data_IF_890514688083
#
_entry.id   IF_890514688083
#
_cell.length_a   1.000
_cell.length_b   1.000
_cell.length_c   1.000
_cell.angle_alpha   90.00
_cell.angle_beta   90.00
_cell.angle_gamma   90.00
#
_symmetry.space_group_name_H-M   'P 1'
#
loop_
_entity.id
_entity.type
_entity.pdbx_description
1 polymer ?
#
# COMPACT_ATOMS: atom_id res chain seq x y z
N UNK A 1 13.57 4.72 -18.13
CA UNK A 1 13.61 5.87 -17.43
C UNK A 1 12.10 5.75 -16.81
N UNK A 2 10.98 5.82 -17.60
CA UNK A 2 9.79 5.08 -17.39
C UNK A 2 9.29 3.56 -16.76
N UNK A 3 10.41 3.09 -16.85
CA UNK A 3 10.68 1.54 -15.96
C UNK A 3 10.71 2.10 -14.63
N UNK A 4 11.42 3.21 -14.50
CA UNK A 4 12.20 3.81 -12.87
C UNK A 4 10.87 4.59 -12.23
N UNK A 5 9.86 5.41 -13.13
CA UNK A 5 8.67 6.02 -12.54
C UNK A 5 7.99 4.98 -12.34
N UNK A 6 7.85 3.73 -12.95
CA UNK A 6 6.80 2.87 -12.30
C UNK A 6 7.19 2.21 -11.07
N UNK A 7 8.31 1.62 -11.15
CA UNK A 7 8.63 1.04 -10.10
C UNK A 7 8.32 1.64 -8.97
N UNK A 8 8.98 3.14 -8.91
CA UNK A 8 8.59 4.46 -7.43
C UNK A 8 7.54 4.65 -7.49
N UNK A 9 6.36 4.62 -8.45
CA UNK A 9 5.01 4.44 -8.07
C UNK A 9 4.69 3.49 -7.41
N UNK A 10 4.87 2.26 -8.07
CA UNK A 10 4.49 1.02 -7.27
C UNK A 10 4.71 1.05 -5.66
N UNK A 11 6.63 1.34 -5.67
CA UNK A 11 6.97 1.24 -4.14
C UNK A 11 6.04 2.15 -3.20
N UNK A 12 5.98 3.35 -3.77
CA UNK A 12 5.02 4.22 -2.77
C UNK A 12 3.62 4.12 -2.96
N UNK A 13 2.86 3.24 -3.79
CA UNK A 13 1.51 2.61 -3.21
C UNK A 13 1.25 1.55 -3.04
N UNK A 14 2.27 0.62 -2.77
CA UNK A 14 2.59 -0.43 -2.02
C UNK A 14 2.39 0.33 -0.58
N UNK A 15 3.60 0.25 0.37
CA UNK A 15 3.62 1.37 1.33
C UNK A 15 2.68 2.42 1.97
N UNK A 16 1.84 2.93 1.05
CA UNK A 16 0.47 3.60 1.16
C UNK A 16 -0.70 2.68 1.61
N UNK A 17 -0.56 1.60 0.94
CA UNK A 17 -1.19 0.12 1.32
C UNK A 17 -1.71 -0.27 2.45
N UNK A 18 -0.06 -0.50 3.09
CA UNK A 18 0.55 -1.18 4.32
C UNK A 18 -0.21 0.06 5.42
N UNK A 19 0.26 0.97 4.79
CA UNK A 19 0.25 2.05 5.78
C UNK A 19 -1.54 2.65 6.07
N UNK A 20 -2.29 2.43 5.30
CA UNK A 20 -3.36 2.63 5.58
C UNK A 20 -4.18 1.49 6.14
N UNK A 21 -3.06 -0.22 5.88
CA UNK A 21 -4.12 -1.10 6.75
C UNK A 21 -4.20 -1.03 7.88
N UNK A 22 -2.67 -0.64 8.58
CA UNK A 22 -2.72 -0.28 9.79
C UNK A 22 -3.50 0.07 11.29
N UNK A 23 -4.57 0.82 10.19
CA UNK A 23 -5.47 1.19 11.04
C UNK A 23 -6.03 -0.32 11.38
N UNK A 24 -6.47 -1.27 10.17
CA UNK A 24 -7.82 -2.61 10.55
C UNK A 24 -6.67 -3.06 11.34
N UNK A 25 -5.03 -3.30 11.65
CA UNK A 25 -4.17 -4.29 12.35
C UNK A 25 -5.13 -4.82 13.93
N UNK A 26 -5.30 -4.05 14.30
CA UNK A 26 -5.50 -4.28 16.00
C UNK A 26 -7.04 -5.10 15.76
N UNK A 27 -8.03 -4.73 14.97
CA UNK A 27 -9.07 -5.22 14.91
C UNK A 27 -9.35 -6.44 14.01
N UNK A 28 -8.75 -6.36 13.09
CA UNK A 28 -8.72 -7.95 12.33
C UNK A 28 -7.45 -8.32 12.19
N UNK A 29 -7.27 -9.99 12.74
CA UNK A 29 -5.76 -10.61 12.82
C UNK A 29 -5.36 -11.12 11.13
N UNK A 30 -6.56 -11.40 10.66
CA UNK A 30 -5.80 -11.40 8.79
C UNK A 30 -5.28 -10.39 8.22
N UNK A 31 -5.72 -9.52 9.08
CA UNK A 31 -5.26 -7.62 8.08
C UNK A 31 -4.14 -7.93 8.53
N UNK A 32 -3.49 -8.24 10.11
CA UNK A 32 -2.03 -8.44 10.34
C UNK A 32 -1.23 -9.02 9.90
N UNK A 33 -2.00 -10.38 9.27
CA UNK A 33 -1.50 -11.49 8.93
C UNK A 33 -0.84 -11.06 7.68
N UNK A 34 -1.97 -10.37 6.56
CA UNK A 34 -1.47 -10.55 5.30
C UNK A 34 -0.48 -8.92 5.09
N UNK A 35 -0.11 -7.99 5.88
CA UNK A 35 0.21 -6.96 6.02
C UNK A 35 1.38 -7.26 6.51
N UNK A 36 1.95 -8.47 7.70
CA UNK A 36 3.09 -8.38 8.03
C UNK A 36 3.68 -9.05 6.57
N UNK A 37 2.94 -10.14 5.78
CA UNK A 37 3.50 -10.94 4.49
C UNK A 37 3.88 -9.67 3.67
N UNK A 38 3.04 -8.47 3.30
CA UNK A 38 3.09 -7.67 2.55
C UNK A 38 4.80 -6.95 2.34
N UNK A 39 4.50 -6.27 3.81
CA UNK A 39 6.01 -5.71 4.36
C UNK A 39 7.21 -6.89 4.13
N UNK A 40 7.55 -8.10 4.07
CA UNK A 40 8.22 -8.41 3.66
C UNK A 40 8.42 -8.98 2.39
N UNK A 41 7.77 -8.49 1.78
CA UNK A 41 8.02 -8.53 0.15
C UNK A 41 8.52 -7.04 -0.05
N UNK A 42 7.83 -5.95 0.42
CA UNK A 42 8.43 -4.76 0.27
C UNK A 42 10.07 -4.84 0.42
N UNK A 43 10.04 -5.48 1.82
CA UNK A 43 11.72 -5.60 2.33
C UNK A 43 12.61 -6.08 1.09
N UNK A 44 11.57 -7.21 0.12
CA UNK A 44 12.83 -7.75 -0.44
C UNK A 44 13.13 -6.98 -1.48
N UNK A 45 12.08 -5.94 -2.40
CA UNK A 45 12.16 -5.34 -2.99
C UNK A 45 11.00 -5.87 -4.17
N UNK A 46 10.00 -6.55 -3.82
CA UNK A 46 8.79 -6.76 -4.34
C UNK A 46 7.95 -6.57 -4.30
N UNK A 47 8.09 -5.15 -4.93
CA UNK A 47 6.69 -3.88 -4.69
C UNK A 47 5.34 -4.24 -4.91
N UNK A 48 5.85 -4.58 -6.22
CA UNK A 48 4.37 -5.74 -7.10
C UNK A 48 3.74 -6.09 -5.94
N UNK A 49 4.07 -7.39 -5.45
CA UNK A 49 3.58 -8.15 -4.98
C UNK A 49 2.90 -7.96 -3.40
N UNK A 50 4.11 -6.86 -3.03
CA UNK A 50 3.31 -6.21 -1.48
C UNK A 50 2.26 -5.29 -1.93
N UNK A 51 2.05 -4.70 -3.11
CA UNK A 51 0.95 -4.25 -3.50
C UNK A 51 -0.43 -4.81 -3.62
N UNK A 52 0.20 -5.86 -4.01
CA UNK A 52 -1.33 -6.67 -4.45
C UNK A 52 -1.74 -7.70 -3.32
N UNK A 53 -0.99 -8.10 -2.64
CA UNK A 53 -1.09 -8.59 -0.79
C UNK A 53 -1.85 -7.95 -0.52
N UNK A 54 -1.38 -6.48 -0.05
CA UNK A 54 -1.76 -5.56 0.99
C UNK A 54 -3.13 -4.74 0.52
N UNK A 55 -3.01 -4.78 -0.90
CA UNK A 55 -4.73 -4.41 -1.71
C UNK A 55 -5.45 -5.51 -1.26
N UNK A 56 -5.67 -6.73 -1.46
CA UNK A 56 -5.91 -7.85 -1.34
C UNK A 56 -6.91 -8.10 -0.20
N UNK A 57 -5.58 -7.80 0.84
CA UNK A 57 -6.06 -8.06 2.11
C UNK A 57 -6.79 -6.59 2.67
N UNK A 58 -6.65 -5.62 2.18
CA UNK A 58 -7.83 -4.67 2.72
C UNK A 58 -8.99 -4.51 2.08
N UNK A 59 -8.85 -4.92 0.59
CA UNK A 59 -10.09 -4.95 -0.09
C UNK A 59 -11.16 -5.28 0.56
N UNK A 60 -10.88 -6.60 1.01
CA UNK A 60 -12.22 -7.54 1.78
C UNK A 60 -12.89 -6.62 2.58
N UNK A 61 -12.11 -5.21 3.66
CA UNK A 61 -13.04 -4.63 4.25
C UNK A 61 -13.40 -3.22 3.69
N UNK A 62 -12.63 -2.96 2.69
CA UNK A 62 -12.89 -1.37 1.75
C UNK A 62 -12.86 -1.67 0.68
N UNK A 63 -13.79 -1.84 -0.27
CA UNK A 63 -13.84 -2.37 -1.54
C UNK A 63 -13.57 -1.35 -1.73
N UNK A 64 -12.84 -1.01 -3.56
CA UNK A 64 -12.74 -0.17 -3.92
C UNK A 64 -11.33 0.65 -3.11
N UNK A 65 -10.50 0.04 -2.62
CA UNK A 65 -9.65 0.40 -1.82
C UNK A 65 -8.11 1.07 -2.93
N UNK A 66 -8.13 0.01 -3.83
CA UNK A 66 -7.18 0.78 -5.24
C UNK A 66 -7.49 1.72 -5.60
N UNK A 67 -8.34 1.85 -5.87
CA UNK A 67 -8.81 3.45 -6.67
C UNK A 67 -8.82 4.43 -5.65
N UNK A 68 -9.22 4.69 -4.14
CA UNK A 68 -9.06 5.29 -3.89
C UNK A 68 -7.38 5.99 -3.69
N UNK A 69 -6.68 4.38 -2.85
CA UNK A 69 -5.21 5.25 -2.79
C UNK A 69 -4.19 5.99 -4.57
N UNK A 70 -5.13 5.45 -5.51
CA UNK A 70 -4.10 5.56 -6.44
C UNK A 70 -5.17 7.34 -6.84
N UNK A 71 -6.31 7.51 -6.73
CA UNK A 71 -6.97 8.95 -7.01
C UNK A 71 -5.88 9.82 -5.62
N UNK A 72 -5.40 9.18 -4.75
CA UNK A 72 -5.01 10.15 -3.86
C UNK A 72 -3.35 10.42 -4.40
N UNK A 73 -2.85 9.09 -4.91
CA UNK A 73 -1.58 9.59 -5.17
C UNK A 73 -1.36 10.42 -6.65
N UNK A 74 -1.99 10.22 -7.32
CA UNK A 74 -2.21 10.99 -8.69
C UNK A 74 -3.15 12.82 -8.14
N UNK A 75 -3.59 12.94 -7.65
CA UNK A 75 -4.25 13.85 -6.95
C UNK A 75 -2.87 14.95 -6.41
N UNK A 76 -2.50 14.40 -5.14
CA UNK A 76 -1.56 14.96 -4.80
C UNK A 76 -0.15 14.24 -3.94
N UNK A 77 0.57 14.64 -4.61
CA UNK A 77 1.64 12.87 -4.15
C UNK A 77 2.65 13.97 -2.79
N UNK A 78 2.35 14.96 -2.61
CA UNK A 78 2.81 15.70 -1.77
C UNK A 78 2.22 15.25 -0.08
N UNK A 79 0.63 15.00 -0.71
CA UNK A 79 -0.49 13.92 0.68
C UNK A 79 0.13 12.64 0.99
N UNK A 80 0.93 12.68 0.40
CA UNK A 80 1.09 11.24 0.43
C UNK A 80 2.50 11.02 1.19
N UNK A 81 3.57 11.99 1.03
CA UNK A 81 4.85 12.32 1.61
C UNK A 81 4.70 12.45 3.13
N UNK A 82 3.26 13.41 3.33
CA UNK A 82 3.19 14.11 4.66
C UNK A 82 3.02 12.88 5.65
N UNK A 83 1.99 12.03 5.00
CA UNK A 83 1.29 11.20 5.39
C UNK A 83 2.52 9.88 5.59
N UNK A 84 3.74 9.55 5.18
CA UNK A 84 4.51 8.72 5.08
C UNK A 84 5.48 9.35 6.48
N UNK A 85 5.37 10.49 6.75
CA UNK A 85 6.59 10.69 7.82
C UNK A 85 5.49 11.22 9.06
N UNK A 86 4.56 10.68 9.41
CA UNK A 86 3.68 10.76 9.75
C UNK A 86 4.21 8.98 10.82
#
# INVERSE_FOLDING_TARGET
HNTSNELVKTAILAENAIMYGNRYRAKKQYVDDGLNKAELLFIKGEYKKALELSLNTIDIIEPGIYKKLLGLYEKDSKWFRIFLYK
#
